data_IF_906875725336
#
_entry.id   IF_906875725336
#
_cell.length_a   1.000
_cell.length_b   1.000
_cell.length_c   1.000
_cell.angle_alpha   90.00
_cell.angle_beta   90.00
_cell.angle_gamma   90.00
#
_symmetry.space_group_name_H-M   'P 1'
#
loop_
_entity.id
_entity.type
_entity.pdbx_description
1 polymer ?
#
# COMPACT_ATOMS: atom_id res chain seq x y z
N UNK A 1 -25.23 -5.69 4.79
CA UNK A 1 -25.03 -7.14 4.57
C UNK A 1 -23.89 -8.02 5.33
N UNK A 2 -24.48 -8.54 6.17
CA UNK A 2 -23.34 -9.65 7.25
C UNK A 2 -23.03 -10.63 7.17
N UNK A 3 -21.49 -10.59 6.55
CA UNK A 3 -20.93 -11.79 6.05
C UNK A 3 -21.30 -12.91 6.75
N UNK A 4 -22.01 -13.90 6.62
CA UNK A 4 -22.04 -15.27 7.20
C UNK A 4 -21.02 -15.82 7.01
N UNK A 5 -20.20 -15.73 8.38
CA UNK A 5 -19.41 -17.11 8.17
C UNK A 5 -19.26 -18.43 8.24
N UNK A 6 -19.40 -18.91 7.35
CA UNK A 6 -19.77 -21.17 7.29
C UNK A 6 -19.07 -21.41 7.50
N UNK A 7 -18.57 -22.21 8.95
CA UNK A 7 -18.02 -23.49 9.29
C UNK A 7 -17.75 -24.61 8.52
N UNK A 8 -17.13 -24.38 7.18
CA UNK A 8 -17.15 -25.18 6.20
C UNK A 8 -15.37 -25.98 7.19
N UNK A 9 -15.29 -27.50 6.84
CA UNK A 9 -14.75 -28.35 7.90
C UNK A 9 -13.38 -27.64 7.86
N UNK A 10 -12.63 -27.69 9.09
CA UNK A 10 -11.41 -27.10 9.06
C UNK A 10 -10.38 -28.44 9.52
N UNK A 11 -9.76 -28.82 8.28
CA UNK A 11 -8.70 -29.74 8.48
C UNK A 11 -7.87 -29.19 9.64
N UNK A 12 -7.51 -29.54 10.97
CA UNK A 12 -6.77 -29.36 11.80
C UNK A 12 -5.66 -28.97 10.99
N UNK A 13 -5.02 -27.50 11.33
CA UNK A 13 -3.91 -26.56 11.18
C UNK A 13 -2.49 -28.05 11.14
N UNK A 14 -2.78 -29.23 11.66
CA UNK A 14 -1.97 -29.93 11.80
C UNK A 14 -1.60 -30.91 10.23
N UNK A 15 -3.33 -31.12 9.81
CA UNK A 15 -3.20 -32.17 8.54
C UNK A 15 -2.81 -31.14 7.12
N UNK A 16 -3.10 -29.67 7.44
CA UNK A 16 -2.37 -28.75 6.20
C UNK A 16 -0.84 -28.86 6.39
N UNK A 17 -0.80 -28.79 7.69
CA UNK A 17 0.64 -28.54 7.77
C UNK A 17 1.71 -29.58 7.27
N UNK A 18 1.13 -31.14 7.31
CA UNK A 18 1.67 -32.49 6.90
C UNK A 18 1.48 -32.49 5.38
N UNK A 19 0.90 -32.12 4.68
CA UNK A 19 0.70 -32.05 3.03
C UNK A 19 1.78 -30.71 2.68
N UNK A 20 2.38 -30.02 3.60
CA UNK A 20 4.08 -28.71 3.18
C UNK A 20 4.71 -29.96 3.04
N UNK A 21 5.13 -31.21 3.82
CA UNK A 21 5.86 -32.39 3.53
C UNK A 21 7.10 -32.03 5.07
N UNK A 22 8.21 -32.18 5.02
CA UNK A 22 9.43 -32.48 6.15
C UNK A 22 10.55 -31.29 5.74
N UNK A 23 11.19 -31.32 6.03
CA UNK A 23 12.39 -30.23 6.41
C UNK A 23 12.15 -28.73 6.35
N UNK A 24 11.17 -28.59 7.07
CA UNK A 24 11.04 -26.92 7.06
C UNK A 24 10.27 -26.83 9.04
N UNK A 25 10.53 -25.76 9.42
CA UNK A 25 10.86 -25.22 11.28
C UNK A 25 8.89 -25.13 11.15
N UNK A 26 8.58 -26.06 11.64
CA UNK A 26 7.22 -26.54 12.35
C UNK A 26 6.66 -25.41 13.17
N UNK A 27 7.37 -24.28 13.54
CA UNK A 27 6.65 -23.77 14.87
C UNK A 27 6.48 -22.24 13.78
N UNK A 28 7.50 -22.13 13.06
CA UNK A 28 7.93 -21.00 11.97
C UNK A 28 6.62 -20.91 11.26
N UNK A 29 6.18 -22.08 10.68
CA UNK A 29 4.97 -21.82 9.76
C UNK A 29 4.13 -21.74 10.24
N UNK A 30 3.29 -22.33 11.62
CA UNK A 30 2.70 -22.25 13.03
C UNK A 30 2.13 -21.01 12.86
N UNK A 31 3.59 -20.14 13.25
CA UNK A 31 3.59 -18.88 13.41
C UNK A 31 2.99 -17.65 12.25
N UNK A 32 3.29 -18.08 11.84
CA UNK A 32 2.94 -17.36 10.08
C UNK A 32 0.89 -17.71 9.47
N UNK A 33 0.89 -18.63 10.09
CA UNK A 33 -0.68 -18.93 9.81
C UNK A 33 -1.29 -18.03 10.77
N UNK A 34 -1.00 -18.37 12.37
CA UNK A 34 -1.47 -17.51 13.16
C UNK A 34 -1.20 -15.75 13.06
N UNK A 35 -0.24 -15.07 12.20
CA UNK A 35 -0.40 -13.78 11.99
C UNK A 35 -1.52 -13.81 10.71
N UNK A 36 -1.28 -14.33 9.94
CA UNK A 36 -2.59 -14.33 9.25
C UNK A 36 -3.96 -14.68 9.71
N UNK A 37 -4.21 -15.40 10.43
CA UNK A 37 -5.11 -15.64 11.33
C UNK A 37 -5.45 -14.50 12.25
N UNK A 38 -4.52 -13.76 12.66
CA UNK A 38 -4.76 -12.30 13.72
C UNK A 38 -5.35 -11.33 12.60
N UNK A 39 -4.72 -10.86 11.20
CA UNK A 39 -5.28 -10.12 10.19
C UNK A 39 -6.81 -10.39 9.92
N UNK A 40 -7.05 -11.34 9.93
CA UNK A 40 -8.32 -11.95 9.45
C UNK A 40 -9.37 -11.82 10.32
N UNK A 41 -9.10 -12.32 11.53
CA UNK A 41 -9.59 -12.06 12.91
C UNK A 41 -9.82 -10.78 13.04
N UNK A 42 -8.63 -9.76 12.68
CA UNK A 42 -9.13 -8.03 12.99
C UNK A 42 -9.99 -7.39 11.66
N UNK A 43 -9.63 -8.00 10.66
CA UNK A 43 -10.63 -7.62 9.21
C UNK A 43 -10.00 -7.23 8.37
N UNK A 44 -8.23 -6.54 8.69
CA UNK A 44 -7.32 -6.14 8.55
C UNK A 44 -6.93 -6.50 6.80
N UNK A 45 -7.60 -7.64 6.79
CA UNK A 45 -6.59 -9.01 5.45
C UNK A 45 -7.99 -8.42 4.31
N UNK A 46 -9.03 -8.44 4.64
CA UNK A 46 -10.29 -8.61 4.11
C UNK A 46 -10.46 -6.90 3.48
N UNK A 47 -10.10 -5.74 4.58
CA UNK A 47 -10.22 -4.52 4.11
C UNK A 47 -8.93 -4.36 2.92
N UNK A 48 -7.56 -4.92 3.42
CA UNK A 48 -6.60 -4.80 2.39
C UNK A 48 -6.89 -5.50 1.05
N UNK A 49 -7.49 -6.49 0.71
CA UNK A 49 -8.13 -7.23 -0.30
C UNK A 49 -9.43 -6.50 -0.66
N UNK A 50 -10.40 -6.06 -0.17
CA UNK A 50 -11.25 -4.82 -0.75
C UNK A 50 -10.72 -3.74 -1.85
N UNK A 51 -10.14 -2.96 -1.20
CA UNK A 51 -9.08 -2.61 -0.93
C UNK A 51 -8.28 -2.67 -2.88
N UNK A 52 -7.72 -3.43 -2.97
CA UNK A 52 -7.44 -4.76 -3.94
C UNK A 52 -8.18 -4.55 -5.22
N UNK A 53 -9.29 -4.61 -4.97
CA UNK A 53 -10.35 -5.19 -5.66
C UNK A 53 -11.04 -4.38 -6.12
N UNK A 54 -11.20 -3.10 -5.56
CA UNK A 54 -12.08 -1.83 -5.91
C UNK A 54 -10.99 -1.06 -6.31
N UNK A 55 -9.66 -0.85 -6.56
CA UNK A 55 -8.47 0.06 -6.66
C UNK A 55 -8.79 0.72 -8.44
N UNK A 56 -8.55 1.75 -8.08
CA UNK A 56 -8.61 2.77 -9.23
C UNK A 56 -7.12 3.57 -9.24
N UNK A 57 -6.32 3.63 -10.40
CA UNK A 57 -4.82 4.11 -10.44
C UNK A 57 -5.21 5.15 -10.22
N UNK A 58 -4.32 6.00 -8.94
CA UNK A 58 -4.75 7.53 -8.64
C UNK A 58 -3.78 8.51 -10.00
N UNK A 59 -3.08 7.53 -10.66
CA UNK A 59 -2.43 8.17 -11.84
C UNK A 59 -2.89 7.48 -13.14
N UNK A 60 -3.35 8.59 -13.77
CA UNK A 60 -3.69 7.88 -15.08
C UNK A 60 -2.59 7.57 -16.26
N UNK A 61 -2.25 5.83 -16.90
CA UNK A 61 -0.90 5.66 -16.79
C UNK A 61 -0.88 6.17 -18.06
N UNK A 62 -1.70 7.17 -19.04
CA UNK A 62 -1.17 7.82 -20.50
C UNK A 62 -0.32 9.05 -19.67
N UNK A 63 -0.22 9.75 -18.75
CA UNK A 63 0.06 10.89 -18.71
C UNK A 63 1.42 10.83 -18.05
N UNK A 64 1.90 12.05 -18.45
CA UNK A 64 3.71 12.15 -18.22
C UNK A 64 3.54 12.02 -16.72
N UNK A 65 3.06 11.90 -15.73
CA UNK A 65 3.28 12.22 -14.40
C UNK A 65 3.35 10.52 -14.59
N UNK A 66 2.40 9.48 -14.85
CA UNK A 66 2.94 8.16 -14.43
C UNK A 66 4.24 7.95 -14.48
N UNK A 67 4.91 7.97 -16.54
CA UNK A 67 6.12 7.40 -16.87
C UNK A 67 7.14 8.40 -16.02
N UNK A 68 6.91 9.19 -15.31
CA UNK A 68 7.81 10.02 -14.43
C UNK A 68 8.43 9.50 -13.15
N UNK A 69 7.53 8.51 -12.42
CA UNK A 69 7.39 7.52 -11.13
C UNK A 69 8.47 7.12 -11.06
N UNK A 70 8.70 6.17 -11.99
CA UNK A 70 10.13 5.49 -12.14
C UNK A 70 11.34 6.21 -11.54
N UNK A 71 11.42 7.69 -12.37
CA UNK A 71 12.77 8.87 -11.85
C UNK A 71 12.35 9.49 -10.61
N UNK A 72 11.36 9.19 -9.92
CA UNK A 72 11.40 9.69 -8.02
C UNK A 72 11.90 8.70 -7.32
N UNK A 73 12.25 7.81 -7.63
CA UNK A 73 12.54 6.29 -6.76
C UNK A 73 14.19 6.31 -6.99
N UNK A 74 15.13 6.91 -6.10
CA UNK A 74 16.19 6.68 -6.13
C UNK A 74 16.51 4.67 -6.59
N UNK A 75 15.73 4.03 -5.95
CA UNK A 75 15.71 2.69 -5.70
C UNK A 75 15.37 2.21 -7.26
N UNK A 76 14.27 2.45 -7.97
CA UNK A 76 14.02 2.33 -9.10
C UNK A 76 15.04 2.68 -10.42
N UNK A 77 15.22 3.95 -10.36
CA UNK A 77 16.55 4.49 -10.78
C UNK A 77 17.64 3.57 -11.15
N UNK A 78 18.23 3.06 -9.57
CA UNK A 78 19.44 2.21 -9.46
C UNK A 78 19.39 1.29 -10.10
N UNK A 79 18.17 0.47 -10.01
CA UNK A 79 17.90 -1.12 -10.52
C UNK A 79 17.71 -0.91 -12.02
N UNK A 80 17.15 -0.04 -12.72
CA UNK A 80 17.45 0.22 -14.20
C UNK A 80 18.97 0.49 -14.67
N UNK A 81 19.74 1.09 -13.94
CA UNK A 81 20.94 1.55 -13.90
C UNK A 81 21.73 0.42 -14.11
N UNK A 82 21.46 -0.68 -13.35
CA UNK A 82 22.13 -2.15 -13.01
C UNK A 82 21.68 -2.80 -13.82
N UNK A 83 20.57 -2.75 -14.90
CA UNK A 83 20.08 -3.66 -15.96
C UNK A 83 19.39 -4.51 -15.50
N UNK A 84 18.79 -4.39 -14.36
CA UNK A 84 17.23 -5.23 -14.00
C UNK A 84 16.69 -4.30 -14.92
N UNK A 85 16.31 -5.10 -16.43
CA UNK A 85 15.21 -5.00 -17.11
C UNK A 85 13.87 -5.22 -16.87
N UNK A 86 12.72 -4.81 -17.29
CA UNK A 86 11.59 -5.39 -17.45
C UNK A 86 12.08 -6.57 -18.04
N UNK A 87 12.17 -7.80 -18.19
CA UNK A 87 12.30 -8.72 -18.72
C UNK A 87 11.00 -8.92 -20.08
N UNK A 88 10.98 -8.89 -21.28
CA UNK A 88 10.23 -9.50 -21.68
C UNK A 88 9.33 -10.60 -21.43
N UNK A 89 7.94 -9.65 -21.00
CA UNK A 89 7.19 -10.78 -19.38
C UNK A 89 7.24 -11.59 -19.99
N UNK A 90 7.50 -13.33 -19.35
CA UNK A 90 6.82 -14.21 -19.04
C UNK A 90 6.36 -13.78 -17.57
N UNK A 91 5.30 -14.03 -17.17
CA UNK A 91 4.32 -13.56 -15.87
C UNK A 91 5.28 -14.94 -15.13
N UNK A 92 5.50 -16.15 -15.78
CA UNK A 92 5.94 -17.41 -15.18
C UNK A 92 7.60 -17.28 -15.03
N UNK A 93 8.57 -16.28 -15.14
CA UNK A 93 9.57 -15.88 -14.96
C UNK A 93 10.16 -15.87 -13.47
N UNK A 94 11.21 -17.22 -13.82
CA UNK A 94 11.53 -17.62 -12.00
C UNK A 94 12.70 -16.95 -11.42
N UNK A 95 12.88 -15.40 -11.98
CA UNK A 95 13.89 -14.17 -11.50
C UNK A 95 12.98 -12.66 -11.07
N UNK A 96 13.62 -12.82 -9.87
CA UNK A 96 13.26 -11.18 -9.42
C UNK A 96 13.94 -9.93 -10.36
N UNK A 97 13.39 -9.12 -11.03
CA UNK A 97 13.35 -8.12 -12.04
C UNK A 97 12.55 -7.09 -11.63
N UNK A 98 13.13 -5.85 -12.35
CA UNK A 98 12.07 -4.82 -12.02
C UNK A 98 10.83 -4.28 -12.33
N UNK A 99 10.03 -5.57 -12.61
CA UNK A 99 8.92 -5.36 -12.40
C UNK A 99 8.50 -6.17 -11.61
N UNK A 100 8.79 -6.84 -10.46
CA UNK A 100 9.38 -6.93 -9.17
C UNK A 100 9.07 -5.99 -8.29
N UNK A 101 10.08 -4.91 -8.53
CA UNK A 101 10.21 -4.08 -7.44
C UNK A 101 8.80 -3.04 -7.84
N UNK A 102 8.80 -2.93 -9.09
CA UNK A 102 7.37 -2.02 -9.40
C UNK A 102 6.13 -2.43 -8.52
N UNK A 103 5.97 -3.71 -9.28
CA UNK A 103 4.68 -4.44 -8.32
C UNK A 103 4.78 -4.24 -6.95
N UNK A 104 6.18 -3.91 -6.14
CA UNK A 104 6.24 -3.97 -4.46
C UNK A 104 5.77 -2.21 -3.97
N UNK A 105 6.03 -1.34 -5.07
CA UNK A 105 5.38 -0.05 -4.82
C UNK A 105 4.19 0.15 -5.12
N UNK A 106 2.93 -0.69 -6.18
CA UNK A 106 2.00 -0.82 -6.22
C UNK A 106 1.17 -1.61 -4.67
N UNK A 107 1.90 -2.80 -4.05
CA UNK A 107 1.72 -3.24 -3.11
C UNK A 107 1.96 -2.13 -1.83
N UNK A 108 2.40 -1.38 -1.77
CA UNK A 108 2.80 -0.38 -0.83
C UNK A 108 1.60 0.84 -0.89
N UNK A 109 1.41 1.37 -2.44
CA UNK A 109 0.38 2.62 -2.54
C UNK A 109 -1.23 1.44 -1.50
N UNK A 110 -1.67 0.04 -1.79
CA UNK A 110 -2.63 0.06 -0.85
C UNK A 110 -2.72 -0.32 0.06
N UNK A 111 -1.29 -0.19 0.71
CA UNK A 111 -1.65 -0.70 2.46
C UNK A 111 -1.59 1.02 2.82
N UNK A 112 -0.64 1.76 1.94
CA UNK A 112 -1.10 3.11 2.55
C UNK A 112 -2.51 3.90 2.77
N UNK A 113 -3.17 3.71 1.11
CA UNK A 113 -4.55 3.93 1.42
C UNK A 113 -5.56 3.38 2.16
N UNK A 114 -4.97 2.05 2.89
CA UNK A 114 -5.71 1.58 3.88
C UNK A 114 -5.38 2.40 5.22
N UNK A 115 -4.23 2.69 5.54
CA UNK A 115 -3.48 3.01 6.43
C UNK A 115 -4.00 4.98 6.45
N UNK A 116 -4.63 5.70 5.57
CA UNK A 116 -5.71 6.55 5.27
C UNK A 116 -6.74 6.62 5.61
N UNK A 117 -7.08 5.58 4.64
CA UNK A 117 -9.02 5.39 4.75
C UNK A 117 -9.34 6.02 3.67
N UNK A 118 -8.56 6.12 2.90
CA UNK A 118 -9.12 6.66 1.53
C UNK A 118 -8.32 6.58 0.46
N UNK A 119 -8.91 6.42 -1.09
CA UNK A 119 -8.51 6.09 -1.97
C UNK A 119 -7.07 7.29 -2.27
N UNK A 120 -6.11 7.04 -3.21
CA UNK A 120 -4.69 7.74 -3.14
C UNK A 120 -5.24 9.01 -4.08
N UNK A 121 -4.23 9.77 -3.71
CA UNK A 121 -3.99 10.97 -4.65
C UNK A 121 -2.94 11.19 -5.36
N UNK A 122 -2.31 12.01 -6.67
CA UNK A 122 -1.14 12.08 -6.83
C UNK A 122 0.16 12.01 -6.94
N UNK A 123 -0.03 12.89 -4.80
CA UNK A 123 1.10 13.48 -4.59
C UNK A 123 1.50 12.32 -3.08
N UNK A 124 0.16 11.72 -2.67
CA UNK A 124 0.66 10.01 -2.15
C UNK A 124 1.25 9.41 -2.91
N UNK A 125 1.21 8.88 -4.48
CA UNK A 125 1.88 8.28 -4.87
C UNK A 125 3.27 8.72 -5.57
N UNK A 126 3.17 10.07 -5.34
CA UNK A 126 4.86 10.29 -5.00
C UNK A 126 5.38 10.21 -3.55
N UNK A 127 4.60 10.40 -2.66
CA UNK A 127 5.51 10.10 -1.22
C UNK A 127 5.88 8.96 -1.04
N UNK A 128 5.21 8.32 -1.95
CA UNK A 128 5.77 6.42 -1.44
C UNK A 128 6.77 6.32 -2.45
N UNK A 129 6.69 6.63 -3.75
CA UNK A 129 8.29 6.42 -4.66
C UNK A 129 9.64 7.37 -4.38
N UNK A 130 9.13 8.56 -4.00
CA UNK A 130 10.48 9.26 -3.48
C UNK A 130 10.99 8.84 -1.91
N UNK A 131 9.77 8.24 -1.13
CA UNK A 131 10.64 7.54 0.26
C UNK A 131 11.67 6.34 -0.08
N UNK A 132 12.06 6.58 1.07
CA UNK A 132 12.82 4.91 1.05
C UNK A 132 12.63 3.77 1.63
N UNK A 133 11.35 3.59 1.99
CA UNK A 133 10.52 2.73 2.36
C UNK A 133 10.86 1.65 2.05
N UNK A 134 10.79 1.15 0.76
CA UNK A 134 11.43 -0.17 -0.13
C UNK A 134 12.70 -0.61 0.44
N UNK A 135 13.63 0.49 0.49
CA UNK A 135 14.95 0.48 1.14
C UNK A 135 14.86 -0.61 2.28
N UNK A 136 14.58 0.35 3.30
CA UNK A 136 13.85 -0.01 4.68
C UNK A 136 13.33 -1.83 4.79
N UNK A 137 12.42 -1.80 4.22
CA UNK A 137 11.85 -2.83 4.04
C UNK A 137 12.97 -4.29 3.42
N UNK A 138 13.74 -3.85 2.35
CA UNK A 138 14.53 -4.94 2.08
C UNK A 138 15.60 -5.05 2.64
N UNK A 139 16.19 -3.67 3.40
CA UNK A 139 16.98 -4.13 4.41
C UNK A 139 16.63 -4.92 5.34
N UNK A 140 15.50 -4.11 6.26
CA UNK A 140 15.34 -4.92 7.25
C UNK A 140 14.37 -5.75 7.57
N UNK A 141 13.76 -6.04 6.57
CA UNK A 141 12.72 -7.32 6.33
C UNK A 141 11.79 -7.27 8.18
N UNK A 142 11.57 -8.29 8.45
CA UNK A 142 10.62 -8.02 9.79
C UNK A 142 11.15 -7.12 10.67
N UNK A 143 11.91 -6.30 10.44
CA UNK A 143 12.41 -5.32 11.48
C UNK A 143 12.39 -3.69 10.47
N UNK A 144 11.92 -3.59 9.42
CA UNK A 144 12.18 -2.17 8.51
C UNK A 144 11.77 -1.39 8.97
N UNK A 145 10.77 -1.46 10.17
CA UNK A 145 10.21 -0.03 10.91
C UNK A 145 11.35 0.80 11.77
N UNK A 146 12.74 -0.63 11.83
CA UNK A 146 13.88 0.09 12.53
C UNK A 146 14.90 0.46 12.18
N UNK A 147 14.95 0.29 10.66
CA UNK A 147 15.66 0.65 9.95
C UNK A 147 15.76 2.39 9.61
N UNK A 148 17.23 2.70 10.46
CA UNK A 148 17.13 4.71 10.86
C UNK A 148 17.69 4.99 9.48
N UNK A 149 18.76 4.38 8.45
CA UNK A 149 19.33 5.13 7.41
C UNK A 149 19.09 3.76 6.25
N UNK A 150 19.31 3.92 4.93
CA UNK A 150 19.62 3.30 3.95
C UNK A 150 20.52 3.43 3.19
N UNK A 151 21.91 4.09 3.64
CA UNK A 151 23.20 4.40 3.19
C UNK A 151 24.12 3.21 2.52
N UNK A 152 23.74 1.99 3.46
CA UNK A 152 24.38 1.19 3.03
C UNK A 152 23.45 0.09 2.26
N UNK A 153 22.82 0.62 1.35
CA UNK A 153 22.17 -0.25 0.27
C UNK A 153 23.20 -0.19 -1.02
N UNK A 154 23.60 -0.32 -1.71
CA UNK A 154 24.62 -0.28 -2.65
C UNK A 154 24.40 -0.79 -3.90
N UNK A 155 25.06 -0.99 -5.17
CA UNK A 155 24.39 -1.40 -6.21
C UNK A 155 24.85 -2.51 -6.21
N UNK A 156 25.59 -3.68 -5.45
CA UNK A 156 26.00 -4.73 -5.44
C UNK A 156 24.71 -5.75 -5.16
N UNK A 157 23.40 -5.00 -4.97
CA UNK A 157 22.33 -5.38 -4.35
C UNK A 157 21.58 -6.32 -5.59
N UNK A 158 21.88 -5.25 -6.78
CA UNK A 158 21.06 -5.80 -7.28
C UNK A 158 22.08 -6.69 -8.48
N UNK A 159 23.31 -6.82 -8.26
CA UNK A 159 24.41 -8.53 -8.82
C UNK A 159 23.45 -9.13 -7.94
N UNK A 160 24.12 -8.64 -6.55
CA UNK A 160 23.30 -10.64 -5.78
C UNK A 160 22.33 -10.73 -6.04
N UNK A 161 21.01 -10.15 -6.27
CA UNK A 161 19.30 -10.80 -6.08
C UNK A 161 19.63 -11.55 -7.65
N UNK A 162 20.33 -11.00 -9.05
CA UNK A 162 20.09 -12.38 -9.45
C UNK A 162 21.33 -13.46 -10.04
N UNK A 163 21.75 -13.44 -8.91
CA UNK A 163 22.54 -15.05 -8.44
C UNK A 163 21.92 -15.92 -8.11
N UNK A 164 20.44 -15.58 -7.02
CA UNK A 164 19.98 -16.14 -6.01
C UNK A 164 18.89 -17.22 -7.10
N UNK A 165 19.26 -18.59 -6.09
CA UNK A 165 18.27 -19.61 -6.47
C UNK A 165 18.00 -20.31 -5.49
N UNK A 166 16.99 -21.21 -5.71
CA UNK A 166 16.36 -22.16 -4.68
C UNK A 166 17.22 -23.17 -4.32
N UNK A 167 17.63 -23.51 -3.04
CA UNK A 167 18.79 -24.48 -2.67
C UNK A 167 18.21 -26.00 -3.06
N UNK A 168 17.01 -26.41 -3.26
CA UNK A 168 16.49 -27.38 -3.98
C UNK A 168 14.37 -27.30 -4.32
N UNK A 169 14.43 -28.17 -5.45
CA UNK A 169 12.86 -28.26 -5.90
C UNK A 169 11.96 -28.63 -4.39
N UNK A 170 12.52 -29.28 -3.17
CA UNK A 170 11.74 -28.97 -2.35
C UNK A 170 11.10 -27.67 -1.32
N UNK A 171 12.43 -26.67 -1.73
CA UNK A 171 12.01 -25.60 -0.97
C UNK A 171 11.43 -24.62 -1.84
N UNK A 172 11.37 -24.90 -3.38
CA UNK A 172 10.46 -23.97 -4.44
C UNK A 172 9.20 -25.12 -4.14
N UNK A 173 8.88 -25.93 -4.24
CA UNK A 173 7.59 -26.83 -3.62
C UNK A 173 6.87 -26.54 -2.43
N UNK A 174 7.69 -26.51 -1.16
CA UNK A 174 7.24 -25.34 -0.15
C UNK A 174 6.51 -24.08 0.11
N UNK A 175 8.10 -23.23 -1.04
CA UNK A 175 7.25 -21.58 -1.38
C UNK A 175 5.69 -22.19 -1.67
N UNK A 176 5.48 -22.39 -3.46
CA UNK A 176 4.18 -23.21 -3.72
C UNK A 176 3.16 -23.73 -2.75
N UNK A 177 3.63 -24.66 -1.89
CA UNK A 177 2.47 -24.89 -1.11
C UNK A 177 2.09 -24.39 -0.08
N UNK A 178 2.93 -23.38 0.68
CA UNK A 178 2.41 -22.48 1.57
C UNK A 178 1.48 -21.85 1.46
N UNK A 179 2.31 -21.08 -0.09
CA UNK A 179 1.75 -19.70 -0.88
C UNK A 179 0.06 -20.00 -1.04
N UNK A 180 0.04 -21.05 -1.55
CA UNK A 180 -1.45 -21.60 -1.76
C UNK A 180 -2.63 -21.81 -0.47
N UNK A 181 -1.14 -22.42 0.89
CA UNK A 181 -2.08 -23.07 1.69
C UNK A 181 -2.91 -21.07 2.70
N UNK A 182 -2.04 -19.82 2.39
CA UNK A 182 -2.04 -18.52 2.90
C UNK A 182 -3.40 -17.96 2.06
N UNK A 183 -3.46 -18.43 0.66
CA UNK A 183 -4.30 -17.68 -0.32
C UNK A 183 -5.72 -18.20 -0.39
N UNK A 184 -5.25 -19.51 -0.70
CA UNK A 184 -6.63 -20.47 -0.97
C UNK A 184 -7.75 -20.45 0.16
N UNK A 185 -7.53 -20.19 1.27
CA UNK A 185 -8.12 -20.17 2.72
C UNK A 185 -8.78 -18.35 2.95
N UNK A 186 -8.15 -17.19 1.49
CA UNK A 186 -8.59 -16.39 1.96
C UNK A 186 -10.27 -15.51 0.96
N UNK A 187 -10.68 -16.17 -0.01
CA UNK A 187 -11.41 -16.24 -0.97
C UNK A 187 -12.56 -17.70 -1.23
N UNK A 188 -13.79 -16.94 -1.24
CA UNK A 188 -14.91 -17.64 -1.29
C UNK A 188 -15.11 -18.03 -2.44
N UNK A 189 -15.16 -17.16 -3.50
CA UNK A 189 -15.12 -17.46 -4.76
C UNK A 189 -13.91 -16.58 -5.88
N UNK A 190 -13.44 -17.77 -6.87
CA UNK A 190 -12.04 -17.55 -7.53
C UNK A 190 -12.77 -16.50 -9.02
N UNK A 191 -12.47 -15.37 -8.47
CA UNK A 191 -12.54 -14.46 -9.76
C UNK A 191 -11.23 -13.90 -10.24
N UNK A 192 -10.87 -12.95 -11.39
CA UNK A 192 -9.91 -12.31 -12.26
C UNK A 192 -9.38 -11.83 -11.31
N UNK A 193 -9.99 -10.87 -10.34
CA UNK A 193 -8.83 -10.03 -9.12
C UNK A 193 -8.44 -11.28 -8.66
N UNK A 194 -9.07 -11.86 -7.90
CA UNK A 194 -8.64 -12.69 -7.12
C UNK A 194 -7.02 -13.95 -7.61
N UNK A 195 -7.51 -14.32 -8.94
CA UNK A 195 -6.02 -14.48 -8.99
C UNK A 195 -5.34 -13.92 -9.78
N UNK A 196 -5.69 -12.37 -10.19
CA UNK A 196 -4.84 -11.31 -10.35
C UNK A 196 -3.63 -11.11 -9.00
N UNK A 197 -4.65 -10.78 -7.85
CA UNK A 197 -4.00 -10.89 -6.17
C UNK A 197 -3.00 -12.04 -5.88
N UNK A 198 -3.45 -13.06 -6.23
CA UNK A 198 -2.89 -14.41 -5.96
C UNK A 198 -0.88 -14.12 -6.47
N UNK A 199 -1.23 -13.93 -7.77
CA UNK A 199 -0.10 -13.84 -8.35
C UNK A 199 1.22 -12.78 -7.67
N UNK A 200 0.44 -11.73 -7.49
CA UNK A 200 1.57 -10.47 -7.45
C UNK A 200 1.61 -10.88 -5.67
N UNK A 201 0.95 -11.28 -4.54
CA UNK A 201 1.34 -11.66 -3.73
C UNK A 201 2.70 -12.69 -3.81
N UNK A 202 2.29 -13.63 -4.48
CA UNK A 202 3.45 -14.70 -4.65
C UNK A 202 4.61 -13.50 -5.05
N UNK A 203 4.69 -13.50 -5.61
CA UNK A 203 5.84 -12.67 -6.82
C UNK A 203 6.76 -11.28 -5.56
N UNK A 204 5.89 -10.83 -4.40
CA UNK A 204 6.29 -10.40 -3.84
C UNK A 204 7.00 -10.89 -2.63
N UNK A 205 6.10 -11.71 -2.42
CA UNK A 205 6.82 -12.96 -1.10
C UNK A 205 8.21 -13.65 -1.62
N UNK A 206 8.41 -14.43 -3.12
CA UNK A 206 9.61 -14.30 -3.57
C UNK A 206 10.37 -13.65 -3.64
N UNK A 207 10.24 -12.25 -3.68
CA UNK A 207 11.33 -10.94 -3.96
C UNK A 207 11.67 -10.80 -2.43
N UNK A 208 10.82 -10.69 -1.38
CA UNK A 208 11.35 -10.71 -0.07
C UNK A 208 12.01 -12.03 -0.02
N UNK A 209 11.88 -13.27 0.02
CA UNK A 209 12.95 -14.56 0.18
C UNK A 209 14.61 -14.44 -0.45
N UNK A 210 14.03 -13.77 -1.72
CA UNK A 210 15.79 -13.34 -2.90
C UNK A 210 16.18 -12.18 -1.84
N UNK A 211 15.51 -10.87 -0.80
CA UNK A 211 16.33 -9.89 -0.35
C UNK A 211 16.59 -10.85 0.98
N UNK A 212 15.76 -11.38 1.58
CA UNK A 212 16.34 -12.51 2.81
C UNK A 212 17.63 -13.24 2.92
N UNK A 213 17.63 -13.70 1.53
CA UNK A 213 18.84 -14.83 1.04
C UNK A 213 20.16 -13.51 0.64
N UNK A 214 19.79 -12.60 0.34
CA UNK A 214 20.86 -11.63 0.19
C UNK A 214 21.06 -10.72 0.82
N UNK A 215 21.00 -10.42 1.71
CA UNK A 215 20.97 -10.15 3.06
C UNK A 215 21.84 -10.98 4.48
N UNK A 216 21.90 -11.97 4.10
CA UNK A 216 22.28 -13.18 4.72
C UNK A 216 23.60 -13.60 3.69
N UNK A 217 24.13 -12.80 2.69
CA UNK A 217 25.17 -12.99 2.17
C UNK A 217 24.84 -14.71 1.72
N UNK A 218 24.18 -14.71 1.20
CA UNK A 218 23.83 -16.28 0.77
C UNK A 218 23.20 -15.95 -0.94
N UNK A 219 22.92 -17.25 -2.10
CA UNK A 219 22.82 -16.95 -3.06
C UNK A 219 21.41 -18.62 -3.30
N UNK A 220 21.17 -18.80 -2.26
CA UNK A 220 20.63 -19.91 -2.30
C UNK A 220 19.13 -19.24 -1.09
N UNK A 221 17.94 -19.51 -1.66
CA UNK A 221 16.71 -19.69 -0.71
C UNK A 221 16.83 -20.68 -0.04
N UNK A 222 16.10 -20.57 1.40
CA UNK A 222 15.79 -21.52 2.22
C UNK A 222 14.51 -21.72 2.55
N UNK A 223 14.11 -22.79 3.23
CA UNK A 223 12.39 -22.76 3.25
C UNK A 223 12.38 -21.05 4.60
N UNK A 224 13.48 -20.98 5.55
CA UNK A 224 13.17 -19.98 6.42
C UNK A 224 13.42 -18.63 6.11
N UNK A 225 13.95 -18.45 4.91
CA UNK A 225 13.38 -17.36 3.93
C UNK A 225 12.72 -16.96 3.30
N UNK A 226 11.85 -18.28 2.69
CA UNK A 226 10.18 -18.23 2.57
C UNK A 226 9.39 -17.50 3.58
N UNK A 227 9.62 -18.04 4.87
CA UNK A 227 8.79 -17.96 5.89
C UNK A 227 9.10 -16.68 6.39
N UNK A 228 10.60 -16.01 6.38
CA UNK A 228 10.68 -14.49 6.95
C UNK A 228 9.83 -13.42 5.48
N UNK A 229 9.48 -14.45 4.07
CA UNK A 229 8.87 -13.28 3.30
C UNK A 229 7.47 -13.39 3.47
N UNK A 230 6.75 -13.50 4.12
CA UNK A 230 5.70 -14.10 4.74
C UNK A 230 5.31 -13.21 5.95
N UNK A 231 6.05 -13.30 6.65
CA UNK A 231 5.94 -11.95 8.09
C UNK A 231 6.64 -10.74 7.72
N UNK A 232 7.38 -11.19 7.14
CA UNK A 232 7.72 -9.62 6.39
C UNK A 232 6.42 -8.54 6.37
N UNK A 233 5.60 -9.72 4.81
CA UNK A 233 4.33 -9.18 3.99
C UNK A 233 3.31 -8.72 4.95
N UNK A 234 3.22 -9.70 5.94
CA UNK A 234 2.22 -9.55 7.22
C UNK A 234 2.40 -8.67 8.09
N UNK A 235 3.36 -8.20 8.33
CA UNK A 235 4.13 -7.02 9.12
C UNK A 235 3.78 -5.96 8.35
N UNK A 236 3.98 -5.52 6.96
CA UNK A 236 4.17 -4.23 6.45
C UNK A 236 2.10 -4.14 6.29
N UNK A 237 1.26 -5.33 6.11
CA UNK A 237 -0.05 -5.01 6.20
C UNK A 237 -0.56 -4.55 7.30
N UNK A 238 0.06 -4.91 8.57
CA UNK A 238 -0.31 -4.41 9.81
C UNK A 238 0.41 -3.20 9.94
N UNK A 239 0.91 -2.48 9.30
CA UNK A 239 1.70 -1.26 10.19
C UNK A 239 1.59 -0.30 9.47
N UNK A 240 1.02 0.59 10.00
CA UNK A 240 1.28 1.75 9.75
C UNK A 240 2.31 2.60 8.75
N UNK A 241 2.25 3.09 7.42
CA UNK A 241 3.38 3.61 7.24
C UNK A 241 3.39 5.32 6.75
N UNK A 242 1.93 5.68 6.80
CA UNK A 242 2.38 6.98 6.98
C UNK A 242 3.58 7.62 7.29
N UNK A 243 3.99 7.78 8.62
CA UNK A 243 5.24 8.19 9.05
C UNK A 243 6.47 7.73 7.83
N UNK A 244 6.03 6.92 7.44
CA UNK A 244 7.47 6.17 6.79
C UNK A 244 7.96 6.84 5.05
N UNK A 245 6.41 7.64 4.66
CA UNK A 245 6.32 8.52 3.40
C UNK A 245 7.09 9.72 3.46
N UNK A 246 7.98 10.08 2.21
CA UNK A 246 8.49 11.22 1.91
C UNK A 246 7.04 12.97 2.02
N UNK A 247 6.95 13.15 2.82
CA UNK A 247 6.15 14.59 3.45
C UNK A 247 6.26 15.00 2.79
N UNK A 248 7.77 16.07 1.68
CA UNK A 248 7.87 16.74 0.86
C UNK A 248 6.63 16.84 -0.16
N UNK A 249 6.46 15.71 -0.37
CA UNK A 249 5.77 15.96 -1.94
C UNK A 249 3.89 16.48 -1.56
N UNK A 250 3.62 16.60 -0.58
CA UNK A 250 2.60 17.16 -0.07
C UNK A 250 2.85 18.47 -0.27
N UNK A 251 2.76 19.32 -1.23
CA UNK A 251 2.58 20.83 -1.66
C UNK A 251 1.51 21.37 -1.68
N UNK A 252 1.23 22.82 -0.84
CA UNK A 252 -0.24 22.56 -1.52
C UNK A 252 -1.01 23.42 0.15
N UNK A 253 -2.53 23.61 0.54
CA UNK A 253 -2.95 24.36 0.79
C UNK A 253 -4.52 23.46 1.48
N UNK A 254 -4.69 23.70 2.84
CA UNK A 254 -5.95 23.66 3.53
C UNK A 254 -6.64 24.61 3.40
N UNK A 255 -7.94 24.77 3.10
CA UNK A 255 -9.12 25.55 3.02
C UNK A 255 -10.31 24.97 3.47
N UNK A 256 -10.56 26.03 4.86
CA UNK A 256 -12.04 25.88 5.43
C UNK A 256 -13.18 26.33 4.79
N UNK A 257 -14.33 25.63 4.49
CA UNK A 257 -15.32 25.94 4.17
C UNK A 257 -16.03 26.70 4.76
N UNK A 258 -16.03 27.25 5.80
CA UNK A 258 -16.77 28.26 6.27
C UNK A 258 -16.27 29.47 6.56
N UNK A 259 -14.80 29.37 7.37
CA UNK A 259 -14.32 30.62 7.73
C UNK A 259 -13.62 31.16 6.40
N UNK A 260 -13.42 30.25 5.09
CA UNK A 260 -12.39 30.63 4.05
C UNK A 260 -11.15 30.79 4.43
N UNK A 261 -10.96 30.55 5.74
CA UNK A 261 -9.38 30.59 6.36
C UNK A 261 -8.30 29.38 5.38
N UNK A 262 -7.36 29.88 5.12
CA UNK A 262 -5.90 28.66 4.11
C UNK A 262 -4.77 28.51 5.25
N UNK A 263 -4.39 27.53 5.10
CA UNK A 263 -3.19 27.07 5.84
C UNK A 263 -2.24 26.19 4.72
N UNK A 264 -0.94 26.83 4.95
CA UNK A 264 -0.31 25.50 3.43
C UNK A 264 0.58 24.76 4.18
N UNK A 265 0.79 23.52 3.86
CA UNK A 265 1.20 22.81 4.50
C UNK A 265 2.43 22.64 4.81
N UNK A 266 3.43 22.75 5.90
CA UNK A 266 4.92 22.14 6.23
C UNK A 266 5.00 20.74 5.68
N UNK A 267 6.88 21.11 5.34
CA UNK A 267 7.32 20.11 4.71
C UNK A 267 7.25 18.76 5.49
N UNK A 268 6.84 18.74 6.68
CA UNK A 268 6.34 17.56 7.49
C UNK A 268 4.97 17.66 7.94
N UNK A 269 4.57 17.38 7.35
CA UNK A 269 2.63 17.65 7.29
C UNK A 269 2.31 17.31 5.90
N UNK A 270 1.33 16.23 6.35
CA UNK A 270 -0.06 15.71 5.38
C UNK A 270 -1.36 16.60 5.43
N UNK A 271 -1.84 16.77 4.45
CA UNK A 271 -3.56 16.67 4.57
C UNK A 271 -4.15 16.15 5.52
N UNK A 272 -4.09 14.67 5.54
CA UNK A 272 -4.89 13.96 6.87
C UNK A 272 -4.34 14.09 7.88
N UNK A 273 -3.59 14.72 8.35
CA UNK A 273 -3.19 15.50 9.69
C UNK A 273 -4.17 16.35 10.48
N UNK A 274 -5.00 16.34 9.16
CA UNK A 274 -5.90 17.47 9.78
C UNK A 274 -7.31 17.74 9.39
N UNK A 275 -8.29 17.04 10.75
CA UNK A 275 -9.57 16.83 10.27
C UNK A 275 -10.49 17.69 9.88
N UNK A 276 -10.56 18.99 11.00
CA UNK A 276 -11.33 20.37 11.19
C UNK A 276 -10.39 21.20 11.31
N UNK A 277 -11.25 22.61 10.75
CA UNK A 277 -10.93 23.92 11.37
C UNK A 277 -11.31 23.96 12.66
N UNK A 278 -10.34 25.25 13.22
CA UNK A 278 -10.67 25.40 14.63
C UNK A 278 -12.10 26.18 14.67
N UNK A 279 -12.91 26.70 13.85
CA UNK A 279 -13.62 27.23 13.30
C UNK A 279 -15.42 26.32 13.47
N UNK A 280 -14.61 25.08 13.37
CA UNK A 280 -15.69 23.48 13.48
C UNK A 280 -15.98 23.18 11.77
N UNK A 281 -15.84 24.06 10.63
CA UNK A 281 -15.42 23.96 9.01
C UNK A 281 -14.45 22.89 8.60
N UNK A 282 -15.48 22.49 7.73
CA UNK A 282 -14.62 21.29 6.86
C UNK A 282 -13.30 21.91 6.33
N UNK A 283 -12.58 21.01 6.26
CA UNK A 283 -11.40 21.59 5.40
C UNK A 283 -11.12 21.07 4.05
N UNK A 284 -10.65 21.66 3.07
CA UNK A 284 -10.48 21.01 1.76
C UNK A 284 -8.97 21.18 1.12
N UNK A 285 -8.41 19.69 0.48
CA UNK A 285 -6.84 20.49 0.00
C UNK A 285 -7.29 21.16 -0.98
N UNK A 286 -6.12 21.49 -1.45
CA UNK A 286 -6.09 21.97 -2.96
C UNK A 286 -4.23 22.27 -3.01
N UNK A 287 -4.06 21.65 -4.11
CA UNK A 287 -2.45 21.20 -4.31
C UNK A 287 -1.76 22.05 -4.80
N UNK A 288 -2.59 23.03 -5.71
CA UNK A 288 -2.38 24.47 -6.25
C UNK A 288 -2.58 25.80 -5.83
N UNK A 289 -2.33 27.12 -5.97
CA UNK A 289 -3.33 28.29 -6.41
C UNK A 289 -4.07 28.32 -6.94
N UNK A 290 -3.84 27.73 -7.80
CA UNK A 290 -5.13 27.62 -8.81
C UNK A 290 -6.38 26.71 -8.76
N UNK A 291 -6.07 25.81 -7.71
CA UNK A 291 -7.40 25.08 -6.87
C UNK A 291 -7.81 25.59 -5.63
N UNK A 292 -7.12 26.70 -5.09
CA UNK A 292 -7.03 27.21 -3.75
C UNK A 292 -7.75 28.32 -4.01
N UNK A 293 -7.62 28.85 -5.87
CA UNK A 293 -8.53 30.04 -5.98
C UNK A 293 -9.66 29.48 -6.68
N UNK A 294 -9.76 28.51 -7.08
CA UNK A 294 -11.16 27.48 -7.46
C UNK A 294 -12.45 27.40 -6.24
N UNK A 295 -11.46 26.97 -5.27
CA UNK A 295 -12.39 26.98 -3.72
C UNK A 295 -12.96 27.82 -3.16
N UNK A 296 -11.66 29.00 -3.09
CA UNK A 296 -12.74 30.61 -2.40
C UNK A 296 -13.78 30.61 -3.70
N UNK A 297 -13.70 30.80 -4.69
CA UNK A 297 -14.53 31.14 -5.41
C UNK A 297 -16.16 30.43 -4.98
N UNK A 298 -16.21 28.74 -4.82
CA UNK A 298 -17.05 28.28 -4.54
C UNK A 298 -17.76 28.46 -3.23
N UNK A 299 -16.52 28.78 -2.26
CA UNK A 299 -17.41 29.05 -1.39
C UNK A 299 -17.66 30.04 -1.00
N UNK A 300 -17.35 31.17 -1.49
CA UNK A 300 -17.97 32.40 -1.44
C UNK A 300 -19.58 32.53 -2.24
N UNK A 301 -19.22 31.77 -3.48
CA UNK A 301 -21.00 31.31 -4.13
C UNK A 301 -21.87 30.82 -3.29
N UNK A 302 -21.24 29.55 -2.64
CA UNK A 302 -22.50 28.80 -1.41
C UNK A 302 -22.86 30.18 -0.52
N UNK A 303 -21.92 30.63 0.07
CA UNK A 303 -22.12 31.79 1.12
C UNK A 303 -23.20 32.62 0.54
N UNK A 304 -22.94 33.59 -0.76
CA UNK A 304 -23.98 33.91 -1.30
C UNK A 304 -25.36 33.78 -1.04
N UNK A 305 -25.29 32.11 -1.84
CA UNK A 305 -26.55 32.05 -2.35
C UNK A 305 -27.72 31.56 -0.68
N UNK A 306 -26.70 31.57 0.28
CA UNK A 306 -27.20 30.61 1.96
C UNK A 306 -27.78 32.71 2.38
N UNK A 307 -27.39 33.74 2.09
CA UNK A 307 -27.34 34.87 2.38
C UNK A 307 -28.41 35.80 1.53
N UNK A 308 -29.05 34.79 -0.04
CA UNK A 308 -30.08 35.45 -0.71
C UNK A 308 -31.29 34.18 -0.71
N UNK A 309 -30.86 33.07 0.20
CA UNK A 309 -31.90 32.24 0.86
C UNK A 309 -32.67 33.01 1.59
N UNK A 310 -31.59 33.40 2.96
CA UNK A 310 -32.03 33.42 3.97
C UNK A 310 -32.67 35.15 3.97
N UNK A 311 -32.65 35.78 3.47
CA UNK A 311 -33.03 37.29 3.08
C UNK A 311 -34.64 36.83 2.54
N UNK A 312 -34.59 36.41 1.72
CA UNK A 312 -35.92 35.69 1.03
C UNK A 312 -36.71 34.53 2.13
N UNK A 313 -36.21 33.66 3.30
CA UNK A 313 -37.53 33.10 4.38
C UNK A 313 -37.63 34.54 5.29
N UNK A 314 -36.57 35.52 5.22
CA UNK A 314 -36.97 36.37 6.48
C UNK A 314 -37.63 37.28 5.91
N UNK A 315 -37.87 37.96 4.58
CA UNK A 315 -39.03 38.41 3.72
C UNK A 315 -40.30 37.77 3.40
N UNK A 316 -40.44 36.76 3.11
CA UNK A 316 -41.41 36.06 3.48
C UNK A 316 -42.30 35.76 5.20
N UNK A 317 -41.29 35.79 6.08
CA UNK A 317 -42.01 35.50 7.16
C UNK A 317 -42.70 36.83 7.75
N UNK A 318 -41.80 38.06 7.06
CA UNK A 318 -42.76 39.36 7.52
C UNK A 318 -43.14 39.74 6.89
N UNK A 319 -43.77 38.95 5.65
CA UNK A 319 -44.74 39.66 4.70
C UNK A 319 -46.04 38.10 5.58
N UNK A 320 -45.96 37.17 5.87
CA UNK A 320 -46.88 36.73 6.57
C UNK A 320 -47.14 37.54 8.01
N UNK A 321 -46.35 38.00 8.67
CA UNK A 321 -46.94 39.23 9.76
C UNK A 321 -47.70 40.49 9.70
N UNK A 322 -47.44 40.91 8.25
CA UNK A 322 -48.15 41.89 8.29
C UNK A 322 -49.22 42.04 7.53
N UNK A 323 -50.25 40.68 7.34
CA UNK A 323 -50.82 40.74 7.01
C UNK A 323 -52.21 39.74 8.03
N UNK A 324 -51.75 39.48 9.09
CA UNK A 324 -52.26 39.54 10.47
C UNK A 324 -53.38 40.59 11.40
#
# INVERSE_FOLDING_TARGET
MALVYNKGHVRSIRGELEDLGTGFDFESVRNVILDLGYLKNKGIYEEFFDIYKNWEDPINVLTSAYNRLPSTSSLLQRAMSNNLTPEKSNIFSGSVDYFSLHQFYRFLERVYSMNLGRQLQEEDVKAIFSSDILEKIILGLENFDRVNSTNNFDDSFFHDIKEVKWTDKHTERFFDKLHDLLISKSFNEIGNREIAFKREFKRIAKFLAVCSTVNKNKTYITTIDVISAYKTIFKIIKTDISPMVNKKEYKGFLICSKCNGYYSLEDDEIPDDFTHCRCGGTIAYAPSLEDAAYYGKTFKRKINKKLIAGTLTSLAVAIILINF
#
